data_IF_209256968996
#
_entry.id   IF_209256968996
#
_cell.length_a   1.000
_cell.length_b   1.000
_cell.length_c   1.000
_cell.angle_alpha   90.00
_cell.angle_beta   90.00
_cell.angle_gamma   90.00
#
_symmetry.space_group_name_H-M   'P 1'
#
loop_
_entity.id
_entity.type
_entity.pdbx_description
1 polymer ?
#
# COMPACT_ATOMS: atom_id res chain seq x y z
N UNK A 1 -16.00 18.16 -6.57
CA UNK A 1 -15.09 17.58 -6.17
C UNK A 1 -14.80 16.44 -6.15
N UNK A 2 -13.88 15.95 -6.85
CA UNK A 2 -13.40 14.67 -7.23
C UNK A 2 -12.81 14.05 -6.40
N UNK A 3 -13.17 12.72 -5.73
CA UNK A 3 -12.66 12.62 -4.45
C UNK A 3 -11.14 11.69 -5.29
N UNK A 4 -10.12 12.05 -4.56
CA UNK A 4 -8.97 11.03 -4.53
C UNK A 4 -9.30 9.76 -4.78
N UNK A 5 -9.43 9.28 -6.15
CA UNK A 5 -9.23 7.56 -6.34
C UNK A 5 -7.80 6.76 -5.92
N UNK A 6 -8.07 6.44 -4.43
CA UNK A 6 -7.21 5.68 -4.34
C UNK A 6 -7.25 4.41 -5.15
N UNK A 7 -5.59 4.36 -5.66
CA UNK A 7 -5.60 3.34 -7.02
C UNK A 7 -5.85 1.81 -6.58
N UNK A 8 -7.35 1.61 -7.11
CA UNK A 8 -7.57 0.40 -6.57
C UNK A 8 -6.28 -0.46 -6.89
N UNK A 9 -6.12 -1.02 -5.51
CA UNK A 9 -5.02 -1.92 -4.93
C UNK A 9 -5.85 -3.86 -4.89
N UNK A 10 -5.66 -4.20 -6.19
CA UNK A 10 -6.31 -5.22 -6.04
C UNK A 10 -4.96 -6.69 -5.95
N UNK A 11 -5.20 -7.41 -5.45
CA UNK A 11 -4.55 -8.83 -5.23
C UNK A 11 -4.18 -8.98 -6.56
N UNK A 12 -3.03 -9.59 -7.06
CA UNK A 12 -1.91 -9.77 -8.18
C UNK A 12 -2.57 -10.85 -8.86
N UNK A 13 -2.59 -11.92 -7.67
CA UNK A 13 -2.99 -13.35 -8.05
C UNK A 13 -4.37 -13.56 -8.60
N UNK A 14 -5.79 -13.10 -7.55
CA UNK A 14 -6.91 -13.13 -7.58
C UNK A 14 -7.83 -11.95 -8.07
N UNK A 15 -7.16 -10.84 -8.72
CA UNK A 15 -8.22 -9.50 -8.87
C UNK A 15 -9.21 -9.45 -7.86
N UNK A 16 -8.60 -9.42 -6.86
CA UNK A 16 -9.70 -9.63 -5.38
C UNK A 16 -9.32 -8.09 -4.83
N UNK A 17 -10.31 -7.25 -4.53
CA UNK A 17 -10.08 -5.79 -4.35
C UNK A 17 -10.08 -5.41 -2.64
N UNK A 18 -10.55 -6.70 -2.18
CA UNK A 18 -10.27 -7.14 -0.18
C UNK A 18 -8.71 -7.62 -0.09
N UNK A 19 -8.19 -6.44 0.65
CA UNK A 19 -6.70 -6.88 1.01
C UNK A 19 -6.71 -6.63 2.91
N UNK A 20 -5.75 -6.74 3.08
CA UNK A 20 -5.05 -6.76 4.84
C UNK A 20 -3.96 -6.27 4.87
N UNK A 21 -3.71 -4.72 5.35
CA UNK A 21 -2.66 -4.19 5.51
C UNK A 21 -2.11 -5.51 6.86
N UNK A 22 -0.66 -5.84 6.63
CA UNK A 22 0.30 -6.40 6.91
C UNK A 22 0.98 -6.10 7.96
N UNK A 23 2.22 -5.30 7.16
CA UNK A 23 3.15 -4.31 7.59
C UNK A 23 3.72 -3.47 7.23
N UNK A 24 4.62 -2.78 7.18
CA UNK A 24 4.95 -1.75 6.20
C UNK A 24 6.92 -1.55 7.08
N UNK A 25 7.73 -1.55 6.16
CA UNK A 25 9.44 -1.15 6.16
C UNK A 25 9.75 -0.36 5.88
N UNK A 26 10.29 0.88 6.00
CA UNK A 26 10.77 1.43 5.19
C UNK A 26 12.49 1.05 4.75
N UNK A 27 12.27 0.93 3.16
CA UNK A 27 13.61 0.76 2.83
C UNK A 27 14.39 1.97 2.20
N UNK A 28 15.36 2.70 2.78
CA UNK A 28 16.79 3.06 2.08
C UNK A 28 17.36 2.16 0.56
N UNK A 29 17.08 3.02 -0.04
CA UNK A 29 18.34 2.69 -1.36
C UNK A 29 18.85 3.42 -2.18
N UNK A 30 19.76 3.26 -2.61
CA UNK A 30 20.48 4.05 -3.44
C UNK A 30 20.15 5.63 -4.05
N UNK A 31 18.57 4.66 -4.79
CA UNK A 31 17.28 6.07 -5.58
C UNK A 31 16.82 6.56 -4.61
N UNK A 32 17.10 6.87 -2.98
CA UNK A 32 15.99 7.31 -2.27
C UNK A 32 15.50 6.54 -1.07
N UNK A 33 15.11 6.92 -0.32
CA UNK A 33 13.88 6.16 0.73
C UNK A 33 12.37 5.88 -0.19
N UNK A 34 12.43 4.44 0.45
CA UNK A 34 11.19 4.09 -0.13
C UNK A 34 10.33 3.25 1.24
N UNK A 35 8.88 3.00 0.80
CA UNK A 35 8.11 2.32 1.84
C UNK A 35 7.64 1.29 1.21
N UNK A 36 7.74 -0.14 2.06
CA UNK A 36 7.61 -1.19 1.32
C UNK A 36 6.27 -1.66 2.39
N UNK A 37 4.88 -2.09 1.60
CA UNK A 37 3.70 -2.16 3.02
C UNK A 37 3.21 -3.99 2.17
N UNK A 38 4.17 -4.63 3.28
CA UNK A 38 3.27 -5.72 3.25
C UNK A 38 1.66 -5.76 2.96
N UNK A 39 0.86 -6.55 2.53
CA UNK A 39 -1.01 -6.93 2.26
C UNK A 39 -0.28 -8.22 1.40
N UNK A 40 -2.14 -8.86 2.41
CA UNK A 40 -2.70 -10.16 2.53
C UNK A 40 -3.58 -9.85 1.60
N UNK A 41 -4.31 -10.51 0.59
CA UNK A 41 -5.27 -11.07 -0.29
C UNK A 41 -6.53 -11.23 1.19
N UNK A 42 -7.95 -11.11 0.99
CA UNK A 42 -9.03 -11.41 1.40
C UNK A 42 -9.59 -12.48 1.39
N UNK A 43 -9.26 -12.67 -0.23
CA UNK A 43 -10.14 -13.55 -0.94
C UNK A 43 -9.39 -15.20 -1.24
N UNK A 44 -7.58 -14.68 -1.39
CA UNK A 44 -6.86 -15.82 -1.42
C UNK A 44 -5.79 -15.84 -0.07
N UNK A 45 -5.10 -16.61 0.01
CA UNK A 45 -3.71 -16.95 0.82
C UNK A 45 -2.47 -15.88 0.60
N UNK A 46 -2.76 -15.56 -1.26
CA UNK A 46 -1.81 -14.51 -1.12
C UNK A 46 -0.78 -13.37 -0.55
N UNK A 47 0.25 -13.16 -0.75
CA UNK A 47 0.60 -12.05 0.12
C UNK A 47 1.38 -11.43 -0.61
N UNK A 48 1.88 -10.39 -0.93
CA UNK A 48 2.28 -9.33 -1.44
C UNK A 48 3.52 -7.64 -0.75
N UNK A 49 4.23 -7.74 -1.29
CA UNK A 49 4.74 -6.40 -0.60
C UNK A 49 4.73 -5.09 -2.24
N UNK A 50 4.16 -4.06 -1.60
CA UNK A 50 3.94 -2.59 -2.23
C UNK A 50 5.05 -1.81 -1.86
N UNK A 51 6.15 -1.55 -3.07
CA UNK A 51 6.80 -0.70 -2.45
C UNK A 51 6.59 0.72 -3.49
N UNK A 52 5.98 1.71 -2.60
CA UNK A 52 5.73 3.17 -2.50
C UNK A 52 7.23 3.77 -2.36
N UNK A 53 7.55 4.65 -3.22
CA UNK A 53 8.74 6.16 -2.73
C UNK A 53 8.06 7.00 -1.96
N UNK A 54 8.77 7.00 -1.01
CA UNK A 54 8.64 7.35 0.12
C UNK A 54 8.09 9.42 -0.25
N UNK A 55 7.20 9.28 0.43
CA UNK A 55 6.86 11.22 0.18
C UNK A 55 7.37 11.62 0.72
N UNK A 56 8.16 12.70 -0.34
CA UNK A 56 8.62 13.87 0.70
C UNK A 56 8.15 15.12 1.37
N UNK A 57 7.61 14.77 2.53
CA UNK A 57 6.94 15.62 3.40
C UNK A 57 5.79 16.23 2.86
N UNK A 58 4.92 15.40 2.73
CA UNK A 58 3.60 15.27 2.79
C UNK A 58 2.24 14.89 3.42
N UNK A 59 1.86 15.19 4.72
CA UNK A 59 0.46 14.72 5.60
C UNK A 59 -0.25 15.24 4.56
N UNK A 60 -1.36 13.97 4.22
CA UNK A 60 -2.45 13.88 5.51
C UNK A 60 -3.61 12.44 5.13
N UNK A 61 -3.58 12.56 6.76
CA UNK A 61 -5.37 11.79 6.99
C UNK A 61 -5.17 10.10 7.30
N UNK A 62 -5.23 9.69 8.05
CA UNK A 62 -6.04 8.34 8.48
C UNK A 62 -7.14 9.38 9.56
N UNK A 63 -7.71 9.91 9.07
CA UNK A 63 -8.90 10.29 9.81
C UNK A 63 -9.89 9.17 10.08
N UNK A 64 -9.64 8.33 11.15
CA UNK A 64 -10.83 7.31 11.74
C UNK A 64 -11.29 7.15 12.82
N UNK A 65 -12.29 8.32 13.49
CA UNK A 65 -12.38 7.69 14.79
C UNK A 65 -13.67 9.29 14.68
#
# INVERSE_FOLDING_TARGET
MTPFVRPDRCCPKCQHKGYLFRARRTVEAVDGKFVETKYRCRGCPHQWWERVPAPSEQKPTDEAA
#
